data_IF_417167432250
#
_entry.id   IF_417167432250
#
_cell.length_a   1.000
_cell.length_b   1.000
_cell.length_c   1.000
_cell.angle_alpha   90.00
_cell.angle_beta   90.00
_cell.angle_gamma   90.00
#
_symmetry.space_group_name_H-M   'P 1'
#
loop_
_entity.id
_entity.type
_entity.pdbx_description
1 polymer ?
#
# COMPACT_ATOMS: atom_id res chain seq x y z
N UNK A 1 -11.50 10.76 12.76
CA UNK A 1 -11.21 9.83 11.20
C UNK A 1 -11.63 8.24 11.06
N UNK A 2 -11.93 7.99 10.11
CA UNK A 2 -12.35 6.39 10.32
C UNK A 2 -11.64 5.73 9.21
N UNK A 3 -11.76 4.28 9.04
CA UNK A 3 -11.21 3.56 8.37
C UNK A 3 -11.64 3.93 6.75
N UNK A 4 -11.32 4.00 5.74
CA UNK A 4 -11.52 4.18 4.59
C UNK A 4 -12.06 2.92 3.91
N UNK A 5 -12.54 1.81 5.02
CA UNK A 5 -12.99 0.65 4.39
C UNK A 5 -14.38 0.62 3.59
N UNK A 6 -14.77 0.64 2.65
CA UNK A 6 -16.20 0.30 2.80
C UNK A 6 -16.73 -0.45 1.71
N UNK A 7 -17.85 -0.44 1.37
CA UNK A 7 -18.42 -1.64 0.97
C UNK A 7 -18.15 -1.36 -0.60
N UNK A 8 -18.32 -2.47 -1.36
CA UNK A 8 -17.88 -2.38 -3.24
C UNK A 8 -19.09 -1.34 -3.56
N UNK A 9 -18.62 -0.07 -4.57
CA UNK A 9 -19.39 0.89 -4.74
C UNK A 9 -20.19 0.14 -6.03
N UNK A 10 -22.03 0.51 -5.77
CA UNK A 10 -22.65 -0.11 -6.91
C UNK A 10 -22.07 -0.07 -8.40
N UNK A 11 -21.52 1.45 -8.70
CA UNK A 11 -20.92 2.15 -9.93
C UNK A 11 -19.49 0.70 -9.92
N UNK A 12 -19.10 0.18 -9.74
CA UNK A 12 -17.63 -1.10 -10.01
C UNK A 12 -18.41 -2.14 -10.51
N UNK A 13 -19.42 -2.88 -9.82
CA UNK A 13 -19.68 -4.39 -10.45
C UNK A 13 -20.53 -4.93 -9.30
N UNK A 14 -21.34 -5.93 -9.92
CA UNK A 14 -22.61 -6.01 -9.19
C UNK A 14 -22.15 -7.17 -7.46
N UNK A 15 -21.54 -6.60 -7.07
CA UNK A 15 -20.68 -7.88 -5.76
C UNK A 15 -21.74 -8.22 -4.79
N UNK A 16 -22.90 -8.20 -4.97
CA UNK A 16 -24.28 -9.49 -4.60
C UNK A 16 -24.41 -11.11 -5.08
N UNK A 17 -23.51 -10.72 -6.75
CA UNK A 17 -23.59 -11.52 -7.57
C UNK A 17 -22.33 -12.62 -6.74
N UNK A 18 -21.11 -12.44 -6.47
CA UNK A 18 -19.73 -12.89 -6.42
C UNK A 18 -19.35 -12.74 -4.31
N UNK A 19 -20.19 -12.55 -3.77
CA UNK A 19 -19.92 -12.65 -1.90
C UNK A 19 -20.48 -14.19 -1.96
N UNK A 20 -19.91 -15.15 -1.29
CA UNK A 20 -20.26 -16.21 -0.59
C UNK A 20 -19.72 -16.52 0.92
N UNK A 21 -19.60 -17.58 1.34
CA UNK A 21 -19.01 -18.35 2.02
C UNK A 21 -17.58 -18.45 2.22
N UNK A 22 -16.74 -18.31 2.93
CA UNK A 22 -14.99 -18.44 2.73
C UNK A 22 -15.08 -19.61 2.43
N UNK A 23 -13.80 -19.34 1.31
CA UNK A 23 -13.54 -21.14 0.87
C UNK A 23 -14.49 -21.80 -0.54
N UNK A 24 -15.41 -20.97 -0.77
CA UNK A 24 -16.04 -21.13 -1.62
C UNK A 24 -15.75 -20.80 -3.18
N UNK A 25 -15.36 -21.43 -3.69
CA UNK A 25 -14.78 -21.66 -5.03
C UNK A 25 -15.91 -20.49 -6.32
N UNK A 26 -14.97 -19.21 -6.81
CA UNK A 26 -15.94 -18.69 -7.44
C UNK A 26 -16.59 -17.45 -6.94
N UNK A 27 -16.46 -16.75 -5.34
CA UNK A 27 -16.90 -16.57 -4.54
C UNK A 27 -16.07 -15.38 -3.52
N UNK A 28 -15.57 -14.52 -3.57
CA UNK A 28 -15.58 -13.39 -2.32
C UNK A 28 -15.85 -13.35 -1.11
N UNK A 29 -14.98 -14.01 0.15
CA UNK A 29 -15.56 -13.73 1.21
C UNK A 29 -16.10 -12.62 2.27
N UNK A 30 -15.93 -11.57 0.95
CA UNK A 30 -16.38 -10.59 1.60
C UNK A 30 -16.68 -9.23 0.32
N UNK A 31 -17.45 -8.49 1.02
CA UNK A 31 -18.15 -7.48 -0.02
C UNK A 31 -17.57 -5.97 0.29
N UNK A 32 -16.58 -5.81 1.23
CA UNK A 32 -15.77 -4.45 1.40
C UNK A 32 -14.75 -4.43 1.34
N UNK A 33 -14.29 -3.43 0.79
CA UNK A 33 -13.05 -2.88 0.06
C UNK A 33 -12.03 -1.54 0.36
N UNK A 34 -11.16 -0.82 -0.41
CA UNK A 34 -10.66 -0.01 -0.27
C UNK A 34 -10.94 0.84 -1.65
N UNK A 35 -11.60 1.90 -1.77
CA UNK A 35 -12.17 2.63 -3.36
C UNK A 35 -11.60 3.78 -3.38
N UNK A 36 -10.94 4.41 -4.04
CA UNK A 36 -11.09 6.12 -4.64
C UNK A 36 -12.45 6.44 -4.70
N UNK A 37 -12.70 7.29 -3.67
CA UNK A 37 -13.53 7.96 -3.75
C UNK A 37 -13.75 9.33 -4.86
N UNK A 38 -15.23 10.12 -5.40
CA UNK A 38 -15.21 11.43 -6.40
C UNK A 38 -14.64 10.91 -7.35
N UNK A 39 -13.93 9.71 -7.43
CA UNK A 39 -12.84 9.51 -9.17
C UNK A 39 -13.98 9.01 -10.49
N UNK A 40 -14.09 10.04 -11.39
CA UNK A 40 -14.26 9.18 -12.42
C UNK A 40 -13.47 8.64 -13.62
N UNK A 41 -12.83 7.36 -13.33
CA UNK A 41 -12.15 6.41 -13.46
C UNK A 41 -12.10 6.17 -15.34
N UNK A 42 -13.42 7.06 -15.98
CA UNK A 42 -13.80 6.70 -17.14
C UNK A 42 -12.96 7.98 -17.83
N UNK A 43 -12.35 8.38 -17.27
CA UNK A 43 -12.14 10.20 -17.63
C UNK A 43 -10.74 10.40 -17.30
N UNK A 44 -10.23 11.53 -17.72
CA UNK A 44 -8.82 12.18 -18.11
C UNK A 44 -9.15 13.63 -18.90
N UNK A 45 -8.67 14.58 -18.21
CA UNK A 45 -8.28 16.04 -19.20
C UNK A 45 -7.57 15.51 -20.34
N UNK A 46 -8.65 14.85 -21.40
CA UNK A 46 -8.02 14.41 -22.89
C UNK A 46 -7.29 15.72 -23.52
N UNK A 47 -8.13 17.05 -23.01
CA UNK A 47 -7.87 18.18 -24.04
C UNK A 47 -6.00 18.52 -23.45
N UNK A 48 -5.73 18.56 -22.21
CA UNK A 48 -4.45 18.93 -21.43
C UNK A 48 -3.49 17.68 -21.82
N UNK A 49 -4.06 16.46 -22.34
CA UNK A 49 -3.10 15.44 -22.16
C UNK A 49 -3.27 14.93 -24.15
N UNK A 50 -3.84 15.98 -25.07
CA UNK A 50 -4.37 16.30 -26.66
C UNK A 50 -4.34 14.83 -26.50
N UNK A 51 -5.36 13.88 -26.20
CA UNK A 51 -5.42 12.43 -26.12
C UNK A 51 -7.12 12.67 -27.03
N UNK A 52 -7.17 11.74 -27.87
CA UNK A 52 -9.04 11.48 -28.41
C UNK A 52 -9.53 10.78 -27.65
N UNK A 53 -10.88 10.72 -27.41
CA UNK A 53 -12.05 9.71 -26.21
C UNK A 53 -12.09 8.11 -26.97
N UNK A 54 -11.28 8.04 -27.61
CA UNK A 54 -11.24 6.66 -28.03
C UNK A 54 -9.72 6.09 -27.24
N UNK A 55 -8.77 7.03 -27.79
CA UNK A 55 -7.73 6.45 -26.69
C UNK A 55 -7.64 6.68 -25.23
N UNK A 56 -8.57 7.58 -24.47
CA UNK A 56 -8.67 7.67 -22.86
C UNK A 56 -9.77 6.22 -22.53
N UNK A 57 -10.31 5.95 -23.41
CA UNK A 57 -11.32 4.44 -23.37
C UNK A 57 -10.68 3.29 -23.31
N UNK A 58 -9.56 3.52 -23.67
CA UNK A 58 -8.68 2.34 -23.60
C UNK A 58 -7.83 2.30 -23.16
N UNK A 59 -7.36 3.56 -22.45
CA UNK A 59 -6.39 3.61 -21.23
C UNK A 59 -6.69 2.74 -20.20
N UNK A 60 -6.03 2.28 -19.42
CA UNK A 60 -6.13 1.68 -18.16
C UNK A 60 -6.51 2.89 -17.22
N UNK A 61 -7.04 2.84 -16.36
CA UNK A 61 -7.64 3.79 -15.39
C UNK A 61 -6.23 4.09 -14.56
N UNK A 62 -5.44 2.96 -13.80
CA UNK A 62 -4.19 3.51 -13.04
C UNK A 62 -3.01 3.63 -14.14
N UNK A 63 -2.95 4.23 -15.41
CA UNK A 63 -2.34 4.67 -16.49
C UNK A 63 -2.64 6.38 -16.65
N UNK A 64 -3.83 6.43 -16.51
CA UNK A 64 -4.71 7.59 -16.68
C UNK A 64 -4.10 8.66 -15.13
N UNK A 65 -4.47 8.30 -13.83
CA UNK A 65 -4.12 8.86 -12.74
C UNK A 65 -2.99 8.86 -12.48
N UNK A 66 -2.36 8.21 -13.12
CA UNK A 66 -0.57 8.21 -12.59
C UNK A 66 -0.05 9.68 -13.79
N UNK A 67 -0.50 9.82 -14.78
CA UNK A 67 -0.22 10.91 -15.48
C UNK A 67 -0.50 12.01 -15.08
N UNK A 68 -1.88 12.29 -14.10
CA UNK A 68 -2.08 13.31 -13.26
C UNK A 68 -1.69 13.38 -12.12
N UNK A 69 -1.62 12.66 -11.65
CA UNK A 69 -0.42 12.25 -10.17
C UNK A 69 0.33 12.88 -10.20
N UNK A 70 1.45 12.36 -11.30
CA UNK A 70 2.77 12.40 -11.59
C UNK A 70 3.06 14.05 -12.41
N UNK A 71 1.97 14.86 -12.87
CA UNK A 71 1.92 16.43 -13.27
C UNK A 71 1.65 17.15 -12.02
N UNK A 72 0.43 16.85 -11.18
CA UNK A 72 0.79 17.27 -9.56
C UNK A 72 2.04 17.30 -9.10
N UNK A 73 2.24 16.07 -9.20
CA UNK A 73 3.75 16.02 -8.00
C UNK A 73 4.97 17.29 -8.48
N UNK A 74 4.88 17.34 -9.76
CA UNK A 74 5.69 18.43 -10.53
C UNK A 74 5.36 19.47 -10.39
N UNK A 75 3.92 20.34 -10.42
CA UNK A 75 3.69 21.54 -10.29
C UNK A 75 3.89 21.90 -8.25
N UNK A 76 3.65 20.61 -7.33
CA UNK A 76 3.87 20.76 -6.42
C UNK A 76 5.32 21.12 -5.50
N UNK A 77 6.22 20.49 -6.75
CA UNK A 77 7.75 20.37 -6.28
C UNK A 77 8.05 21.85 -6.64
N UNK A 78 7.48 22.74 -7.65
CA UNK A 78 7.26 24.16 -8.16
C UNK A 78 8.47 23.86 -9.02
N UNK A 79 8.71 22.70 -9.72
CA UNK A 79 9.68 22.56 -10.85
C UNK A 79 9.19 22.90 -12.05
N UNK A 80 9.59 23.75 -13.21
CA UNK A 80 8.91 24.30 -13.88
C UNK A 80 10.18 23.94 -15.28
N UNK A 81 11.41 23.95 -15.14
CA UNK A 81 12.66 23.12 -15.63
C UNK A 81 12.79 21.99 -16.10
N UNK A 82 11.91 21.12 -16.14
CA UNK A 82 12.51 19.75 -16.59
C UNK A 82 12.36 19.61 -17.84
N UNK A 83 12.02 20.33 -19.37
CA UNK A 83 12.36 20.10 -20.39
C UNK A 83 14.11 20.08 -20.89
N UNK A 84 14.19 18.97 -21.80
CA UNK A 84 15.93 18.08 -21.73
C UNK A 84 16.82 18.16 -20.85
N UNK A 85 16.20 17.75 -19.47
CA UNK A 85 16.95 17.05 -18.36
C UNK A 85 16.62 15.12 -18.28
N UNK A 86 17.74 14.80 -18.10
CA UNK A 86 17.76 13.46 -17.81
C UNK A 86 17.16 13.20 -16.72
N UNK A 87 15.70 13.06 -16.77
CA UNK A 87 14.81 12.39 -15.64
C UNK A 87 14.56 10.56 -15.65
N UNK A 88 14.61 10.02 -14.80
CA UNK A 88 14.16 8.67 -14.86
C UNK A 88 12.72 8.73 -13.79
N UNK A 89 12.22 8.15 -14.83
CA UNK A 89 10.89 7.17 -14.47
C UNK A 89 10.84 6.18 -14.21
N UNK A 90 10.09 5.65 -12.53
CA UNK A 90 9.85 4.51 -12.35
C UNK A 90 8.48 4.39 -11.55
N UNK A 91 8.10 3.18 -12.29
CA UNK A 91 6.31 2.82 -11.87
C UNK A 91 6.26 1.55 -11.25
N UNK A 92 5.68 1.00 -10.04
CA UNK A 92 5.50 0.08 -9.48
C UNK A 92 3.60 -0.04 -9.95
N UNK A 93 3.41 -0.84 -10.70
CA UNK A 93 1.76 -1.30 -11.32
C UNK A 93 2.05 -2.66 -10.71
N UNK A 94 0.32 -2.84 -10.39
CA UNK A 94 0.21 -4.53 -9.98
C UNK A 94 -1.26 -4.53 -10.40
N UNK A 95 -1.80 -5.85 -10.69
CA UNK A 95 -3.19 -5.77 -11.80
C UNK A 95 -3.10 -5.84 -12.97
N UNK A 96 -3.52 -6.33 -14.02
CA UNK A 96 -3.66 -6.03 -15.62
C UNK A 96 -5.17 -6.23 -15.63
N UNK A 97 -6.18 -6.25 -14.85
CA UNK A 97 -7.54 -6.38 -14.95
C UNK A 97 -8.50 -5.77 -16.03
N UNK A 98 -7.67 -4.71 -16.43
CA UNK A 98 -8.44 -3.50 -17.29
C UNK A 98 -8.06 -4.51 -18.78
N UNK A 99 -6.86 -4.79 -18.81
CA UNK A 99 -6.50 -5.80 -20.50
C UNK A 99 -7.49 -6.93 -19.88
N UNK A 100 -7.21 -7.71 -19.32
CA UNK A 100 -8.34 -8.73 -19.32
C UNK A 100 -9.84 -8.05 -19.42
N UNK A 101 -10.64 -7.49 -18.68
CA UNK A 101 -11.77 -6.82 -19.20
C UNK A 101 -11.94 -6.78 -20.77
N UNK A 102 -10.69 -6.18 -21.23
CA UNK A 102 -10.66 -5.45 -22.60
C UNK A 102 -10.48 -6.61 -23.86
N UNK A 103 -10.08 -7.75 -23.26
CA UNK A 103 -9.42 -8.81 -24.16
C UNK A 103 -10.09 -10.20 -24.02
N UNK A 104 -10.71 -10.06 -23.28
CA UNK A 104 -11.61 -11.59 -22.93
C UNK A 104 -10.70 -12.83 -22.75
N UNK A 105 -9.91 -12.90 -22.20
CA UNK A 105 -8.43 -13.93 -22.09
C UNK A 105 -8.72 -14.65 -20.77
N UNK A 106 -7.92 -15.66 -21.18
CA UNK A 106 -8.21 -16.30 -19.62
C UNK A 106 -6.87 -16.64 -18.89
N UNK A 107 -6.23 -16.51 -17.59
CA UNK A 107 -4.93 -16.61 -16.99
C UNK A 107 -4.72 -17.91 -16.42
N UNK A 108 -3.60 -18.62 -16.16
CA UNK A 108 -2.96 -19.47 -15.23
C UNK A 108 -2.61 -19.29 -14.00
N UNK A 109 -1.84 -20.05 -13.38
CA UNK A 109 -0.71 -20.27 -12.51
C UNK A 109 0.73 -21.16 -12.36
N UNK A 110 1.42 -20.70 -11.77
CA UNK A 110 2.69 -21.31 -11.73
C UNK A 110 3.33 -22.60 -12.05
N UNK A 111 2.26 -23.36 -11.19
CA UNK A 111 3.13 -25.17 -11.02
C UNK A 111 3.59 -24.91 -10.07
N UNK A 112 4.27 -26.02 -9.32
CA UNK A 112 4.70 -26.49 -8.23
C UNK A 112 5.64 -25.66 -7.60
N UNK A 113 5.28 -25.05 -6.09
CA UNK A 113 6.58 -24.24 -5.41
C UNK A 113 6.51 -25.43 -4.19
N UNK A 114 7.79 -24.94 -3.46
CA UNK A 114 7.12 -25.08 -1.70
C UNK A 114 6.39 -24.34 -1.08
N UNK A 115 5.96 -23.33 -2.03
CA UNK A 115 4.81 -22.15 -1.46
C UNK A 115 5.60 -20.53 -2.04
N UNK A 116 4.89 -20.38 -3.13
CA UNK A 116 5.64 -19.39 -3.77
C UNK A 116 5.20 -17.76 -3.19
N UNK A 117 4.68 -17.92 -2.60
CA UNK A 117 4.14 -16.54 -1.37
C UNK A 117 4.69 -16.99 -0.15
N UNK A 118 5.59 -17.34 0.46
CA UNK A 118 6.20 -17.64 1.45
C UNK A 118 7.22 -16.36 1.82
N UNK A 119 7.13 -15.41 2.92
CA UNK A 119 7.71 -14.39 3.18
C UNK A 119 9.23 -14.82 3.93
N UNK A 120 10.80 -14.27 4.07
CA UNK A 120 11.69 -14.72 4.05
C UNK A 120 12.40 -13.66 5.07
N UNK A 121 12.25 -14.27 6.86
CA UNK A 121 12.74 -13.22 7.63
C UNK A 121 14.54 -12.86 7.33
N UNK A 122 14.95 -13.57 6.95
CA UNK A 122 16.39 -13.33 6.93
C UNK A 122 16.60 -12.33 5.80
N UNK A 123 15.64 -12.29 4.27
CA UNK A 123 16.41 -11.36 3.35
C UNK A 123 15.59 -10.33 3.90
N UNK A 124 14.28 -10.17 4.75
CA UNK A 124 13.78 -8.69 5.74
C UNK A 124 15.16 -8.13 6.16
N UNK A 125 15.72 -8.98 7.32
CA UNK A 125 16.69 -8.39 7.87
C UNK A 125 18.03 -7.92 7.42
N UNK A 126 18.41 -8.57 6.56
CA UNK A 126 19.36 -8.66 5.19
C UNK A 126 19.33 -7.27 4.54
N UNK A 127 18.13 -6.88 4.54
CA UNK A 127 17.64 -5.93 3.52
C UNK A 127 17.80 -4.58 4.40
N UNK A 128 17.22 -4.52 5.74
CA UNK A 128 16.96 -3.69 6.46
C UNK A 128 18.28 -2.78 6.64
N UNK A 129 19.41 -4.23 7.27
CA UNK A 129 20.69 -3.69 7.48
C UNK A 129 21.36 -2.94 6.70
N UNK A 130 21.09 -3.07 5.14
CA UNK A 130 21.97 -2.83 3.95
C UNK A 130 21.53 -1.30 4.29
N UNK A 131 19.85 -1.03 4.02
CA UNK A 131 19.24 0.05 4.02
C UNK A 131 20.07 1.20 5.03
N UNK A 132 20.19 0.70 5.83
CA UNK A 132 20.75 1.59 7.69
C UNK A 132 22.02 1.87 7.19
N UNK A 133 22.72 1.05 6.69
CA UNK A 133 24.44 0.96 6.20
C UNK A 133 24.17 2.18 4.71
N UNK A 134 23.66 2.02 4.32
CA UNK A 134 23.51 2.98 2.89
C UNK A 134 23.11 4.66 3.30
N UNK A 135 22.25 4.24 4.56
CA UNK A 135 22.13 5.76 5.46
C UNK A 135 23.03 5.97 6.22
N UNK A 136 24.13 5.45 6.48
CA UNK A 136 24.93 5.83 7.56
C UNK A 136 24.41 5.63 9.05
N UNK A 137 23.46 4.96 9.15
CA UNK A 137 22.74 4.45 10.57
C UNK A 137 22.93 3.82 11.38
N UNK A 138 24.36 3.84 12.59
CA UNK A 138 24.78 3.15 13.11
C UNK A 138 23.81 2.36 13.93
N UNK A 139 22.69 3.02 14.23
CA UNK A 139 22.66 2.10 15.95
C UNK A 139 20.39 1.60 15.57
N UNK A 140 20.38 0.96 15.20
CA UNK A 140 19.01 0.40 15.09
C UNK A 140 18.40 0.59 16.09
N UNK A 141 18.70 1.18 17.27
CA UNK A 141 17.46 1.89 18.64
C UNK A 141 16.97 2.61 18.22
N UNK A 142 17.50 3.94 17.39
CA UNK A 142 17.15 5.34 17.57
C UNK A 142 15.69 5.91 16.91
N UNK A 143 15.52 4.93 15.57
CA UNK A 143 14.29 5.38 14.92
C UNK A 143 12.76 5.44 16.09
N UNK A 144 12.42 6.54 15.83
CA UNK A 144 10.84 7.17 16.83
C UNK A 144 10.24 6.12 16.20
N UNK A 145 10.10 6.31 14.82
CA UNK A 145 8.80 5.44 14.49
C UNK A 145 9.12 4.49 12.89
N UNK A 146 8.96 2.93 13.03
CA UNK A 146 9.37 2.34 11.78
C UNK A 146 7.59 1.84 11.12
N UNK A 147 7.47 2.30 9.87
CA UNK A 147 6.35 1.91 9.18
C UNK A 147 6.71 0.41 8.49
N UNK A 148 5.37 -0.13 8.91
CA UNK A 148 5.61 -1.72 8.59
C UNK A 148 5.49 -2.00 7.03
N UNK A 149 5.28 -3.19 6.87
CA UNK A 149 4.84 -3.57 5.46
C UNK A 149 3.50 -4.22 6.03
N UNK A 150 2.95 -4.55 7.31
CA UNK A 150 2.05 -4.65 7.83
C UNK A 150 0.33 -5.39 6.92
N UNK A 151 0.70 -6.20 6.69
CA UNK A 151 -0.32 -6.75 6.09
C UNK A 151 -1.38 -7.43 6.59
N UNK A 152 -1.62 -7.35 7.81
CA UNK A 152 -2.43 -8.16 8.85
C UNK A 152 -2.51 -9.64 9.00
N UNK A 153 -1.70 -9.94 8.50
CA UNK A 153 -1.53 -11.63 8.21
C UNK A 153 -1.06 -12.77 9.72
N UNK A 154 -1.56 -13.66 9.62
CA UNK A 154 -0.85 -14.73 10.80
C UNK A 154 0.65 -15.50 10.43
N UNK A 155 1.09 -15.33 9.32
CA UNK A 155 3.01 -15.74 9.32
C UNK A 155 3.17 -14.53 9.25
N UNK A 156 3.12 -13.58 8.47
CA UNK A 156 3.96 -12.40 7.82
C UNK A 156 4.02 -11.77 9.14
N UNK A 157 2.93 -10.92 9.67
CA UNK A 157 3.42 -9.83 10.90
C UNK A 157 4.08 -10.65 12.37
N UNK A 158 4.39 -11.38 12.59
CA UNK A 158 5.21 -12.22 13.58
C UNK A 158 6.60 -12.04 13.36
N UNK A 159 6.76 -12.15 12.00
CA UNK A 159 8.12 -12.09 11.16
C UNK A 159 8.35 -10.56 10.91
N UNK A 160 7.33 -9.69 11.19
CA UNK A 160 7.95 -8.16 11.10
C UNK A 160 8.10 -7.47 12.36
N UNK A 161 8.39 -8.15 13.37
CA UNK A 161 8.32 -8.03 14.77
C UNK A 161 9.18 -6.76 14.67
N UNK A 162 8.28 -5.57 15.30
CA UNK A 162 8.81 -4.42 16.17
C UNK A 162 7.43 -3.12 16.54
N UNK A 163 7.43 -2.57 17.10
CA UNK A 163 6.14 -1.20 17.30
C UNK A 163 6.36 -0.78 16.45
N UNK A 164 5.19 -0.11 15.19
CA UNK A 164 5.38 0.27 14.10
C UNK A 164 4.45 1.05 13.66
N UNK A 165 3.75 1.91 12.71
CA UNK A 165 3.29 2.71 12.26
C UNK A 165 2.39 1.72 10.81
N UNK A 166 1.57 1.42 10.54
CA UNK A 166 0.97 0.85 9.64
C UNK A 166 -0.18 1.67 8.66
N UNK A 167 0.17 1.86 7.38
CA UNK A 167 -1.04 2.76 6.42
C UNK A 167 -2.06 2.07 6.50
N UNK A 168 -2.20 0.76 6.23
CA UNK A 168 -2.58 -0.44 5.58
C UNK A 168 -4.05 -0.85 6.64
N UNK A 169 -3.74 -0.15 7.76
CA UNK A 169 -5.21 -0.08 8.71
C UNK A 169 -5.85 0.59 8.39
N UNK A 170 -5.49 1.91 7.38
CA UNK A 170 -6.74 2.68 7.12
C UNK A 170 -6.54 3.09 6.04
N UNK A 171 -6.09 2.44 5.10
CA UNK A 171 -6.70 2.07 4.07
C UNK A 171 -6.34 1.35 2.76
N UNK A 172 -5.95 0.58 3.75
CA UNK A 172 -6.03 -1.05 3.44
C UNK A 172 -4.48 -1.59 2.23
N UNK A 173 -4.75 -2.90 1.98
CA UNK A 173 -3.80 -2.77 0.80
C UNK A 173 -3.39 -2.70 -0.33
N UNK A 174 -3.11 -1.71 -0.55
CA UNK A 174 -3.03 -1.05 -1.83
C UNK A 174 -1.93 -1.30 -2.98
N UNK A 175 -1.72 -2.14 -3.25
CA UNK A 175 -0.71 -3.10 -3.66
C UNK A 175 0.35 -2.54 -4.44
N UNK A 176 0.58 -2.22 -5.66
CA UNK A 176 1.58 -1.45 -6.23
C UNK A 176 1.72 -0.07 -5.38
N UNK A 177 0.89 0.65 -4.71
CA UNK A 177 0.63 1.96 -4.34
C UNK A 177 1.60 1.86 -3.05
N UNK A 178 1.34 0.45 -2.43
CA UNK A 178 1.62 0.27 -1.12
C UNK A 178 3.10 1.04 -0.38
N UNK A 179 3.66 1.35 -1.05
CA UNK A 179 5.40 1.82 -0.53
C UNK A 179 5.38 3.06 -0.67
N UNK A 180 4.30 3.53 -1.64
CA UNK A 180 4.35 5.01 -1.75
C UNK A 180 3.21 5.71 -0.96
N UNK A 181 2.34 4.88 -0.55
CA UNK A 181 1.25 5.22 0.86
C UNK A 181 1.77 5.38 2.19
N UNK A 182 2.71 4.51 1.91
CA UNK A 182 4.04 4.31 3.42
C UNK A 182 5.02 5.81 3.30
N UNK A 183 5.52 6.15 2.42
CA UNK A 183 6.45 7.09 2.49
C UNK A 183 5.91 8.55 2.73
N UNK A 184 4.76 8.89 2.14
CA UNK A 184 3.55 9.94 1.73
C UNK A 184 3.35 10.11 3.10
N UNK A 185 3.02 8.71 4.11
CA UNK A 185 2.33 9.07 5.76
C UNK A 185 3.92 9.58 6.39
N UNK A 186 4.81 8.66 6.46
CA UNK A 186 6.20 9.45 7.13
C UNK A 186 6.50 11.08 6.91
N UNK A 187 6.44 11.22 5.42
CA UNK A 187 6.76 12.73 5.54
C UNK A 187 5.84 13.55 6.15
N UNK A 188 4.16 13.69 6.30
CA UNK A 188 3.27 13.82 6.74
C UNK A 188 3.59 14.07 8.45
N UNK A 189 3.99 12.68 8.64
CA UNK A 189 4.29 12.45 10.67
C UNK A 189 5.45 13.46 10.28
N UNK A 190 6.25 13.20 10.12
CA UNK A 190 7.56 14.46 10.24
C UNK A 190 6.80 15.72 10.17
N UNK A 191 6.31 16.11 9.12
CA UNK A 191 5.73 17.40 8.57
C UNK A 191 4.67 18.17 9.80
N UNK A 192 4.10 17.73 10.33
CA UNK A 192 3.17 17.36 11.39
C UNK A 192 3.31 17.40 12.77
N UNK A 193 4.80 16.69 12.88
CA UNK A 193 5.31 16.19 14.00
C UNK A 193 4.46 15.16 15.17
N UNK A 194 3.74 14.60 14.22
CA UNK A 194 2.51 13.93 14.99
C UNK A 194 2.66 12.20 14.63
N UNK A 195 2.75 11.27 15.26
CA UNK A 195 2.59 9.94 15.19
C UNK A 195 1.12 9.46 15.01
N UNK A 196 -0.28 8.90 13.95
CA UNK A 196 -1.12 8.49 14.18
C UNK A 196 -1.30 7.58 14.77
N UNK A 197 -2.64 7.25 14.92
CA UNK A 197 -2.69 5.42 15.34
C UNK A 197 -2.93 4.79 14.75
N UNK A 198 -2.85 3.36 15.03
CA UNK A 198 -3.08 2.16 14.36
C UNK A 198 -4.52 1.71 14.31
N UNK A 199 -5.24 1.59 13.35
CA UNK A 199 -6.77 1.88 13.55
C UNK A 199 -6.98 -0.11 13.66
N UNK A 200 -7.59 -0.72 14.14
CA UNK A 200 -7.77 -1.90 14.61
C UNK A 200 -6.96 -2.48 15.31
N UNK A 201 -6.56 -2.26 16.30
CA UNK A 201 -5.24 -2.89 16.85
C UNK A 201 -5.74 -2.72 18.59
N UNK A 202 -6.58 -3.27 18.56
CA UNK A 202 -7.38 -3.84 20.03
C UNK A 202 -6.29 -4.50 20.88
N UNK A 203 -6.49 -6.02 20.60
CA UNK A 203 -5.50 -6.84 21.17
C UNK A 203 -4.06 -7.63 20.19
N UNK A 204 -3.06 -7.32 20.86
CA UNK A 204 -1.41 -7.69 20.47
C UNK A 204 -1.59 -9.20 20.08
N UNK A 205 -0.82 -9.17 18.69
CA UNK A 205 -0.61 -10.25 18.36
C UNK A 205 0.14 -10.85 19.59
N UNK A 206 -0.36 -12.71 19.96
CA UNK A 206 0.42 -12.93 20.85
C UNK A 206 1.60 -13.60 20.60
N UNK A 207 1.86 -13.82 19.32
CA UNK A 207 3.02 -14.47 19.13
C UNK A 207 4.20 -13.45 18.83
N UNK A 208 3.85 -12.27 18.54
CA UNK A 208 4.93 -10.57 18.59
C UNK A 208 5.41 -10.49 19.90
N UNK A 209 6.22 -10.94 20.43
CA UNK A 209 7.02 -10.74 21.59
C UNK A 209 7.87 -9.14 22.11
N UNK A 210 6.61 -8.63 22.13
CA UNK A 210 6.51 -7.20 22.73
C UNK A 210 7.52 -6.79 23.60
N UNK A 211 7.24 -7.27 24.88
CA UNK A 211 8.31 -7.42 26.00
C UNK A 211 9.90 -7.58 26.06
N UNK A 212 10.07 -8.47 24.96
CA UNK A 212 11.40 -8.72 24.70
C UNK A 212 11.95 -7.87 23.54
N UNK A 213 11.25 -7.09 22.63
CA UNK A 213 11.53 -5.84 21.79
C UNK A 213 11.69 -4.72 22.52
N UNK A 214 10.66 -4.22 23.67
CA UNK A 214 11.28 -3.04 24.60
C UNK A 214 12.46 -2.96 24.79
N UNK A 215 13.02 -4.41 25.12
CA UNK A 215 14.25 -4.37 26.10
C UNK A 215 15.43 -4.36 24.94
N UNK A 216 14.82 -4.66 23.85
CA UNK A 216 16.27 -4.33 22.77
C UNK A 216 16.93 -3.00 22.00
N UNK A 217 15.71 -2.10 23.15
CA UNK A 217 15.70 -0.50 22.40
C UNK A 217 15.44 -0.52 21.24
N UNK A 218 15.00 -1.34 20.49
CA UNK A 218 14.51 -1.51 18.61
C UNK A 218 12.74 -0.78 18.68
N UNK A 219 12.29 -0.53 19.92
CA UNK A 219 10.86 -0.31 20.15
C UNK A 219 10.97 1.01 21.21
N UNK A 220 10.44 2.17 20.83
CA UNK A 220 10.40 3.31 21.37
C UNK A 220 9.28 3.79 21.96
N UNK A 221 7.88 3.37 21.14
CA UNK A 221 6.98 3.60 21.81
C UNK A 221 6.21 2.83 22.65
N UNK A 222 5.24 2.92 23.81
CA UNK A 222 4.58 2.12 24.65
C UNK A 222 3.23 1.68 23.54
N UNK A 223 3.37 0.49 23.48
CA UNK A 223 1.71 0.33 22.73
C UNK A 223 0.70 0.34 23.29
N UNK A 224 0.52 1.55 24.74
CA UNK A 224 -0.48 1.76 25.11
C UNK A 224 -0.38 3.27 24.68
N UNK A 225 -0.17 3.92 23.97
CA UNK A 225 0.07 5.02 23.22
C UNK A 225 -0.43 4.94 21.76
N UNK A 226 -1.05 3.53 21.54
CA UNK A 226 -1.83 3.30 20.36
C UNK A 226 -3.16 3.09 20.28
N UNK A 227 -3.52 3.17 21.60
CA UNK A 227 -5.05 2.30 22.14
C UNK A 227 -5.66 3.52 22.36
N UNK A 228 -5.25 4.87 22.74
CA UNK A 228 -6.24 5.94 22.94
C UNK A 228 -6.80 7.01 22.10
N UNK A 229 -8.14 6.53 22.08
CA UNK A 229 -9.25 7.78 21.81
C UNK A 229 -10.44 6.51 21.71
#
# INVERSE_FOLDING_TARGET
MGSGRGRVPTNRYNIDAFVGPKGKAGHSCTEHGYFLEDIDLATIDSSFWSMSGKEVEWMDPQQRLMLEGAYECLESSGTTSYKGKDIGCYIGVFGEDWLDIQAKVSHNSDGKTAGLSFPSPKSHEDLIRRSHELAGIEYLSKPAIIECHGTGTAVGDPLEACAAAQVKTDLGHSEGASGLSSVLKMVLVLEHQTIPLNLNFTTPNPKIPFDSARRRGSCGMPVMAQQQA
#
